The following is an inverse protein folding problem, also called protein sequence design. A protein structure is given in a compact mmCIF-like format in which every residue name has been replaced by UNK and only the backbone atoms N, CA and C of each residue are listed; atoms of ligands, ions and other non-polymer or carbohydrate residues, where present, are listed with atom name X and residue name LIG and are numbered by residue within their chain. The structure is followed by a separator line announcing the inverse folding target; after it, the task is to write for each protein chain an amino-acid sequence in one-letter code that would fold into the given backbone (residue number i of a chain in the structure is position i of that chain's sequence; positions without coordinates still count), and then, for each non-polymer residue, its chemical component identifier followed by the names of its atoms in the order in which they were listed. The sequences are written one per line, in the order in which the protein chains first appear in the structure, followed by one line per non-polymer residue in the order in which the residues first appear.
data_IF_543287957999
#
_entry.id   IF_543287957999
#
_cell.length_a   1.000
_cell.length_b   1.000
_cell.length_c   1.000
_cell.angle_alpha   90.00
_cell.angle_beta   90.00
_cell.angle_gamma   90.00
#
_symmetry.space_group_name_H-M   'P 1'
#
loop_
_entity.id
_entity.type
_entity.pdbx_description
1 polymer ?
#
# COMPACT_ATOMS: atom_id res chain seq x y z
N UNK A 1 32.91 -25.42 25.92
CA UNK A 1 32.73 -23.85 25.55
C UNK A 1 32.03 -24.08 24.28
N UNK A 2 30.60 -23.93 24.84
CA UNK A 2 29.54 -23.45 23.82
C UNK A 2 29.11 -21.85 24.01
N UNK A 3 29.41 -21.60 22.36
CA UNK A 3 28.78 -20.45 21.90
C UNK A 3 27.55 -20.18 21.85
N UNK A 4 27.30 -19.38 23.49
CA UNK A 4 25.92 -18.95 22.92
C UNK A 4 25.01 -18.14 21.86
N UNK A 5 24.25 -19.04 21.48
CA UNK A 5 23.39 -18.30 19.95
C UNK A 5 22.52 -17.34 21.07
N UNK A 6 22.69 -15.95 20.91
CA UNK A 6 21.95 -14.44 21.63
C UNK A 6 21.03 -14.41 20.79
N UNK A 7 19.49 -15.30 20.95
CA UNK A 7 18.04 -14.60 20.35
C UNK A 7 17.67 -13.14 20.33
N UNK A 8 18.25 -12.66 19.35
CA UNK A 8 17.90 -11.21 19.26
C UNK A 8 16.13 -11.52 19.36
N UNK A 9 15.60 -11.06 20.23
CA UNK A 9 14.25 -10.53 20.74
C UNK A 9 14.46 -9.22 20.08
N UNK A 10 13.17 -9.07 18.82
CA UNK A 10 12.59 -8.19 18.34
C UNK A 10 11.65 -7.32 19.05
N UNK A 11 11.75 -6.20 19.57
CA UNK A 11 11.04 -5.53 20.41
C UNK A 11 9.95 -4.71 19.13
N UNK A 12 8.95 -5.65 19.48
CA UNK A 12 7.89 -5.06 18.48
C UNK A 12 7.50 -4.08 19.71
N UNK A 13 7.65 -2.53 18.92
CA UNK A 13 6.59 -1.77 19.11
C UNK A 13 5.58 -1.01 18.81
N UNK A 14 4.68 -2.20 19.07
CA UNK A 14 3.51 -1.76 17.95
C UNK A 14 2.85 -0.38 18.87
N UNK A 15 2.68 0.57 18.46
CA UNK A 15 2.37 1.92 19.04
C UNK A 15 1.16 2.13 18.20
N UNK A 16 0.77 0.76 17.48
CA UNK A 16 -0.75 1.31 16.89
C UNK A 16 -1.89 0.35 17.57
N UNK A 17 -1.89 -0.20 18.48
CA UNK A 17 -2.64 -0.86 19.19
C UNK A 17 -3.26 0.02 20.45
N UNK A 18 -4.57 -0.07 19.47
CA UNK A 18 -5.54 0.85 20.71
C UNK A 18 -6.50 0.30 21.90
N UNK A 19 -6.71 0.23 22.80
CA UNK A 19 -6.98 -0.88 23.78
C UNK A 19 -8.55 0.09 24.17
N UNK A 20 -9.38 -0.50 24.80
CA UNK A 20 -10.66 0.10 25.54
C UNK A 20 -11.22 -1.16 26.13
N UNK A 21 -10.74 -0.98 27.69
CA UNK A 21 -10.39 -1.84 28.78
C UNK A 21 -11.36 -2.44 29.38
N UNK A 22 -12.79 -2.25 29.13
CA UNK A 22 -13.88 -2.27 29.49
C UNK A 22 -14.64 -3.72 28.90
N UNK A 23 -14.25 -3.38 27.27
CA UNK A 23 -14.67 -4.52 26.40
C UNK A 23 -14.05 -5.58 25.77
N UNK A 24 -12.68 -5.58 26.17
CA UNK A 24 -11.38 -5.95 25.65
C UNK A 24 -11.18 -5.76 24.22
N UNK A 25 -11.61 -4.83 23.64
CA UNK A 25 -11.78 -4.50 22.62
C UNK A 25 -10.39 -4.11 22.19
N UNK A 26 -9.70 -4.43 20.93
CA UNK A 26 -8.36 -4.26 20.78
C UNK A 26 -8.22 -3.83 19.19
N UNK A 27 -7.85 -2.53 18.94
CA UNK A 27 -8.21 -2.05 17.60
C UNK A 27 -6.54 -2.53 17.30
N UNK A 28 -6.03 -3.19 16.14
CA UNK A 28 -4.43 -3.17 15.56
C UNK A 28 -4.82 -2.63 14.39
N UNK A 29 -4.27 -0.91 14.09
CA UNK A 29 -4.54 -0.10 12.97
C UNK A 29 -3.26 -0.39 12.33
N UNK A 30 -3.43 0.27 11.31
CA UNK A 30 -1.93 0.31 9.88
C UNK A 30 -1.85 1.47 10.38
N UNK A 31 -0.04 1.78 9.99
CA UNK A 31 0.60 2.88 9.73
C UNK A 31 -0.28 3.94 9.05
N UNK A 32 -0.15 5.44 9.99
CA UNK A 32 -1.03 6.94 9.25
C UNK A 32 0.23 7.75 8.27
N UNK A 33 0.40 7.89 7.63
CA UNK A 33 1.18 9.52 7.60
C UNK A 33 1.12 10.18 8.25
N UNK A 34 -0.06 10.98 9.01
CA UNK A 34 -0.18 11.77 9.68
C UNK A 34 0.40 11.18 11.07
N UNK A 35 1.23 9.92 11.32
CA UNK A 35 1.39 9.74 12.68
C UNK A 35 2.88 10.15 13.03
N UNK A 36 3.90 10.42 11.34
CA UNK A 36 5.25 11.10 11.61
C UNK A 36 5.19 12.20 10.69
N UNK A 37 4.40 12.55 10.08
CA UNK A 37 4.47 14.37 9.54
C UNK A 37 3.39 15.24 10.23
N UNK A 38 4.03 15.72 10.43
CA UNK A 38 3.23 16.60 11.42
C UNK A 38 2.59 17.83 10.65
N UNK A 39 1.66 18.25 10.79
CA UNK A 39 0.44 19.21 10.10
C UNK A 39 0.45 18.60 8.59
N UNK A 40 -0.38 17.33 8.03
CA UNK A 40 -0.28 17.38 6.71
C UNK A 40 -1.69 17.36 6.15
N UNK A 41 -1.77 18.21 5.20
CA UNK A 41 -2.50 18.91 4.90
C UNK A 41 -3.65 17.42 4.03
N UNK A 42 -5.16 17.45 4.17
CA UNK A 42 -5.82 16.43 3.41
C UNK A 42 -6.93 17.83 2.83
N UNK A 43 -7.38 16.93 1.86
CA UNK A 43 -8.06 17.16 0.61
C UNK A 43 -9.09 16.27 0.64
N UNK A 44 -10.76 16.82 0.14
CA UNK A 44 -11.61 15.85 -0.25
C UNK A 44 -11.22 14.68 -1.07
N UNK A 45 -11.96 13.74 -1.03
CA UNK A 45 -12.11 12.78 -1.97
C UNK A 45 -12.78 13.22 -3.49
N UNK A 46 -11.67 13.01 -4.76
CA UNK A 46 -12.31 13.38 -6.01
C UNK A 46 -13.48 12.75 -6.28
N UNK A 47 -13.66 11.19 -5.75
CA UNK A 47 -15.06 10.64 -6.34
C UNK A 47 -16.23 11.46 -5.49
N UNK A 48 -16.03 12.57 -4.54
CA UNK A 48 -17.67 12.96 -4.45
C UNK A 48 -18.41 13.33 -5.69
N UNK A 49 -17.09 14.45 -6.03
CA UNK A 49 -17.74 14.87 -7.62
C UNK A 49 -17.72 14.31 -8.69
N UNK A 50 -17.68 12.86 -8.52
CA UNK A 50 -16.74 12.11 -9.96
C UNK A 50 -18.86 11.54 -10.58
N UNK A 51 -19.31 11.78 -11.86
CA UNK A 51 -20.59 11.90 -12.04
C UNK A 51 -20.89 10.39 -11.95
N UNK A 52 -19.65 9.49 -12.61
CA UNK A 52 -19.82 8.04 -12.38
C UNK A 52 -20.29 7.37 -11.42
N UNK A 53 -19.99 8.12 -10.28
CA UNK A 53 -19.93 7.52 -8.74
C UNK A 53 -20.78 8.32 -7.99
N UNK A 54 -20.91 9.40 -8.26
CA UNK A 54 -21.94 10.60 -7.37
C UNK A 54 -23.39 10.25 -7.16
N UNK A 55 -23.60 9.50 -8.46
CA UNK A 55 -25.12 8.95 -8.52
C UNK A 55 -25.84 7.77 -7.23
N UNK A 56 -24.78 7.80 -6.91
CA UNK A 56 -25.00 6.02 -5.97
C UNK A 56 -24.77 6.75 -4.87
N UNK A 57 -25.65 6.64 -3.51
CA UNK A 57 -25.29 7.36 -2.26
C UNK A 57 -23.81 6.60 -1.55
N UNK A 58 -22.87 7.47 -1.34
CA UNK A 58 -21.51 7.50 -1.73
C UNK A 58 -21.53 6.69 -0.04
N UNK A 59 -21.43 5.54 0.19
CA UNK A 59 -20.99 4.29 1.38
C UNK A 59 -19.38 4.90 1.51
N UNK A 60 -19.02 6.37 2.19
CA UNK A 60 -17.46 6.43 2.85
C UNK A 60 -17.70 5.26 3.99
N UNK A 61 -16.65 4.92 4.00
CA UNK A 61 -16.33 4.18 5.33
C UNK A 61 -15.81 5.10 6.53
N UNK A 62 -16.41 5.03 7.85
CA UNK A 62 -16.40 5.49 9.07
C UNK A 62 -15.06 5.56 9.50
N UNK A 63 -14.37 6.30 10.15
CA UNK A 63 -13.13 5.98 10.78
C UNK A 63 -13.18 5.22 11.85
N UNK A 64 -14.21 5.00 12.21
CA UNK A 64 -14.27 4.01 13.62
C UNK A 64 -14.94 2.60 12.61
N UNK A 65 -15.32 2.82 11.75
CA UNK A 65 -15.45 1.25 11.12
C UNK A 65 -14.47 0.41 11.18
N UNK A 66 -14.73 -0.69 12.17
CA UNK A 66 -13.94 -1.94 12.56
C UNK A 66 -14.25 -3.03 11.68
N UNK A 67 -13.50 -4.38 11.07
CA UNK A 67 -13.89 -5.39 11.38
C UNK A 67 -12.95 -6.76 11.93
N UNK A 68 -14.12 -6.93 12.55
CA UNK A 68 -13.33 -8.33 13.78
C UNK A 68 -12.44 -9.16 13.36
N UNK A 69 -11.31 -10.06 13.93
CA UNK A 69 -10.46 -10.96 13.41
C UNK A 69 -11.50 -11.85 13.41
N UNK A 70 -11.95 -12.32 14.64
CA UNK A 70 -12.80 -12.95 14.74
C UNK A 70 -14.52 -13.01 15.15
N UNK A 71 -15.23 -13.19 14.52
CA UNK A 71 -16.76 -13.01 14.50
C UNK A 71 -17.49 -13.55 15.27
N UNK A 72 -16.91 -15.24 15.63
CA UNK A 72 -17.40 -15.66 16.31
C UNK A 72 -17.33 -15.78 17.91
N UNK A 73 -18.06 -15.07 18.60
CA UNK A 73 -17.99 -14.84 20.45
C UNK A 73 -18.77 -14.99 21.24
N UNK A 74 -18.91 -15.11 22.66
CA UNK A 74 -19.40 -15.55 23.73
C UNK A 74 -20.63 -14.61 24.24
N UNK A 75 -21.28 -14.25 24.75
CA UNK A 75 -21.73 -12.93 25.35
C UNK A 75 -21.26 -12.24 26.35
N UNK A 76 -20.01 -13.25 27.15
CA UNK A 76 -18.92 -12.45 28.10
C UNK A 76 -17.57 -12.73 27.81
N UNK A 77 -17.40 -12.82 26.83
CA UNK A 77 -15.77 -13.09 26.25
C UNK A 77 -15.49 -11.96 25.68
N UNK A 78 -14.17 -11.38 26.02
CA UNK A 78 -13.46 -10.42 25.20
C UNK A 78 -13.89 -9.85 24.06
N UNK A 79 -13.96 -8.75 23.33
CA UNK A 79 -14.33 -8.55 21.87
C UNK A 79 -12.87 -9.07 21.03
N UNK A 80 -11.70 -8.95 21.38
CA UNK A 80 -10.61 -9.36 21.00
C UNK A 80 -10.23 -8.29 19.81
N UNK A 81 -9.18 -8.49 18.82
CA UNK A 81 -8.55 -7.80 17.94
C UNK A 81 -9.65 -7.34 16.87
N UNK A 82 -9.44 -6.50 16.53
CA UNK A 82 -10.34 -5.76 15.70
C UNK A 82 -9.07 -5.15 14.53
N UNK A 83 -9.73 -5.16 12.87
CA UNK A 83 -8.84 -4.41 11.68
C UNK A 83 -9.74 -2.77 11.75
N UNK A 84 -8.76 -2.32 10.86
CA UNK A 84 -9.57 -0.99 10.24
C UNK A 84 -10.37 -1.31 9.05
N UNK A 85 -11.42 -1.29 8.60
CA UNK A 85 -12.16 -1.33 7.14
C UNK A 85 -11.43 -0.63 6.00
N UNK A 86 -11.37 -1.30 5.13
CA UNK A 86 -10.88 -0.61 4.00
C UNK A 86 -12.26 -0.15 3.19
N UNK A 87 -11.60 0.82 2.29
CA UNK A 87 -12.96 1.59 1.57
C UNK A 87 -12.58 3.13 1.43
N UNK A 88 -13.25 3.42 0.56
CA UNK A 88 -12.90 4.99 0.06
C UNK A 88 -13.32 5.79 1.72
N UNK A 89 -12.94 7.05 1.47
CA UNK A 89 -12.53 7.64 2.49
C UNK A 89 -13.28 9.14 2.29
N UNK A 90 -13.67 9.56 2.98
CA UNK A 90 -13.70 11.26 2.96
C UNK A 90 -12.98 12.32 2.82
N UNK A 91 -11.74 12.42 3.07
CA UNK A 91 -10.79 12.99 2.66
C UNK A 91 -9.50 12.38 2.60
N UNK A 92 -8.72 12.75 1.94
CA UNK A 92 -7.46 12.06 1.26
C UNK A 92 -6.42 13.15 1.80
N UNK A 93 -4.70 12.40 1.80
CA UNK A 93 -3.69 13.15 1.60
C UNK A 93 -2.90 13.39 0.94
N UNK A 94 -3.30 13.08 -0.53
CA UNK A 94 -2.52 13.64 -1.66
C UNK A 94 -3.57 13.79 -2.79
N UNK A 95 -3.17 15.26 -3.25
CA UNK A 95 -3.98 15.84 -4.51
C UNK A 95 -3.77 15.54 -5.83
N UNK A 96 -4.64 15.07 -6.78
CA UNK A 96 -4.60 14.28 -7.73
C UNK A 96 -3.73 14.68 -8.57
N UNK A 97 -3.09 16.32 -8.45
CA UNK A 97 -2.07 16.51 -9.68
C UNK A 97 -0.60 16.35 -9.08
N UNK A 98 -0.55 16.28 -7.77
CA UNK A 98 1.05 16.21 -7.17
C UNK A 98 1.19 14.46 -7.25
N UNK A 99 0.36 13.11 -7.28
CA UNK A 99 0.64 11.89 -7.21
C UNK A 99 1.51 12.39 -8.22
N UNK A 100 2.82 11.17 -7.92
CA UNK A 100 3.34 10.22 -8.83
C UNK A 100 3.42 8.94 -8.73
N UNK A 101 2.85 8.31 -9.03
CA UNK A 101 2.68 6.43 -8.58
C UNK A 101 3.74 5.96 -9.14
N UNK A 102 3.70 4.74 -8.93
CA UNK A 102 4.85 3.52 -9.56
C UNK A 102 4.41 2.16 -9.04
N UNK A 103 4.34 1.50 -9.55
CA UNK A 103 3.96 0.18 -9.80
C UNK A 103 4.93 -0.85 -10.05
N UNK A 104 4.98 -1.88 -9.20
CA UNK A 104 6.44 -3.00 -9.47
C UNK A 104 5.55 -4.27 -9.28
N UNK A 105 6.08 -5.27 -9.92
CA UNK A 105 5.89 -6.95 -9.52
C UNK A 105 7.28 -7.44 -9.35
N UNK A 106 7.28 -8.25 -7.84
CA UNK A 106 8.03 -8.77 -7.48
C UNK A 106 8.36 -10.43 -7.09
N UNK A 107 8.84 -11.10 -7.43
CA UNK A 107 8.71 -12.94 -7.22
C UNK A 107 8.23 -13.21 -8.14
N UNK A 108 7.69 -14.75 -7.46
CA UNK A 108 6.99 -15.69 -8.44
C UNK A 108 6.00 -15.05 -9.08
N UNK A 109 5.28 -15.69 -10.46
CA UNK A 109 4.49 -15.34 -11.37
C UNK A 109 3.00 -16.13 -10.64
N UNK A 110 2.26 -15.20 -10.37
CA UNK A 110 0.71 -15.57 -9.74
C UNK A 110 -0.29 -14.97 -11.02
N UNK A 111 -1.31 -16.13 -10.97
CA UNK A 111 -2.60 -15.56 -11.96
C UNK A 111 -3.24 -13.68 -11.43
N UNK A 112 -3.26 -13.15 -12.03
CA UNK A 112 -4.15 -11.43 -11.82
C UNK A 112 -2.93 -10.93 -11.30
N UNK A 113 -1.72 -10.52 -11.45
CA UNK A 113 -1.22 -9.79 -11.40
C UNK A 113 -1.18 -8.60 -12.60
N UNK A 114 -1.59 -8.87 -14.06
CA UNK A 114 -1.80 -8.06 -14.84
C UNK A 114 -3.53 -7.00 -14.61
N UNK A 115 -4.75 -7.76 -13.92
CA UNK A 115 -5.48 -7.68 -13.47
C UNK A 115 -5.56 -6.32 -12.64
N UNK A 116 -4.77 -6.41 -11.65
CA UNK A 116 -3.53 -5.82 -10.18
C UNK A 116 -3.70 -4.46 -10.82
N UNK A 117 -2.22 -4.92 -11.99
CA UNK A 117 -2.26 -3.50 -12.67
C UNK A 117 -3.01 -2.44 -13.19
N UNK A 118 -3.95 -3.21 -14.24
CA UNK A 118 -4.72 -2.54 -14.74
C UNK A 118 -5.80 -1.66 -13.99
N UNK A 119 -6.25 -2.30 -12.61
CA UNK A 119 -7.16 -1.87 -11.86
C UNK A 119 -6.66 -0.49 -11.07
N UNK A 120 -5.56 -0.66 -10.77
CA UNK A 120 -4.46 0.68 -10.29
C UNK A 120 -4.45 1.73 -10.96
N UNK A 121 -4.08 1.40 -12.60
CA UNK A 121 -3.64 2.52 -13.19
C UNK A 121 -4.92 2.97 -13.92
N UNK A 122 -6.19 2.47 -14.13
CA UNK A 122 -7.56 2.34 -14.28
C UNK A 122 -8.36 3.44 -13.30
N UNK A 123 -8.30 2.83 -11.88
CA UNK A 123 -8.72 3.50 -10.60
C UNK A 123 -8.20 5.08 -10.36
N UNK A 124 -6.56 5.06 -10.76
CA UNK A 124 -6.21 6.37 -10.03
C UNK A 124 -6.20 7.32 -11.22
N UNK A 125 -6.46 6.70 -12.52
CA UNK A 125 -7.23 7.72 -13.57
C UNK A 125 -8.64 8.25 -13.53
N UNK A 126 -9.55 6.86 -13.60
CA UNK A 126 -10.81 7.87 -13.68
C UNK A 126 -11.57 7.74 -12.64
N UNK A 127 -10.84 7.46 -11.11
CA UNK A 127 -11.83 7.74 -9.93
C UNK A 127 -11.40 8.84 -9.69
N UNK A 128 -9.57 9.07 -9.04
CA UNK A 128 -8.45 10.00 -8.89
C UNK A 128 -8.03 11.13 -9.69
N UNK A 129 -8.24 11.41 -10.86
CA UNK A 129 -7.33 11.97 -11.96
C UNK A 129 -6.17 11.98 -11.99
N UNK A 130 -5.59 11.23 -11.63
CA UNK A 130 -4.21 10.87 -11.17
C UNK A 130 -3.21 10.57 -12.73
N UNK A 131 -3.00 10.75 -13.82
CA UNK A 131 -2.51 11.01 -14.78
C UNK A 131 -0.95 10.50 -14.91
N UNK A 132 0.03 10.61 -13.76
CA UNK A 132 1.35 9.87 -13.29
C UNK A 132 1.56 9.04 -12.74
N UNK A 133 1.41 7.95 -13.89
CA UNK A 133 1.89 6.47 -13.37
C UNK A 133 2.60 5.62 -14.47
N UNK A 134 3.35 5.18 -13.27
CA UNK A 134 4.84 4.08 -14.35
C UNK A 134 4.80 3.11 -13.99
N UNK A 135 5.01 1.88 -14.67
CA UNK A 135 5.59 0.84 -14.36
C UNK A 135 7.16 0.54 -14.30
N UNK A 136 7.66 -0.12 -13.18
CA UNK A 136 9.28 -0.15 -12.57
C UNK A 136 9.48 -1.64 -13.60
N UNK A 137 9.87 -1.65 -14.27
CA UNK A 137 10.66 -3.24 -14.76
C UNK A 137 11.76 -4.25 -14.78
N UNK A 138 11.03 -5.40 -14.43
CA UNK A 138 12.33 -6.31 -13.47
C UNK A 138 12.38 -6.44 -11.95
N UNK A 139 11.35 -6.34 -11.35
CA UNK A 139 11.22 -6.06 -9.92
C UNK A 139 11.87 -5.12 -9.09
N UNK A 140 12.68 -4.92 -8.22
CA UNK A 140 13.10 -3.94 -7.51
C UNK A 140 14.23 -3.56 -8.43
N UNK A 141 15.00 -4.24 -9.13
CA UNK A 141 16.29 -3.82 -9.94
C UNK A 141 15.78 -2.82 -10.80
N UNK A 142 14.98 -2.68 -11.39
CA UNK A 142 13.95 -1.55 -12.31
C UNK A 142 14.10 -0.17 -11.45
N UNK A 143 14.50 0.13 -10.64
CA UNK A 143 14.40 1.54 -9.38
C UNK A 143 15.86 2.03 -9.73
N UNK A 144 16.89 1.26 -9.38
CA UNK A 144 17.97 1.83 -9.84
C UNK A 144 18.57 1.97 -11.15
N UNK A 145 18.50 0.72 -11.83
CA UNK A 145 18.64 0.65 -13.12
C UNK A 145 18.06 1.50 -14.13
N UNK A 146 16.70 2.56 -13.03
CA UNK A 146 15.84 3.62 -13.67
C UNK A 146 15.16 2.95 -15.28
N UNK A 147 14.42 1.56 -15.27
CA UNK A 147 13.78 1.06 -16.27
C UNK A 147 12.34 1.46 -16.24
N UNK A 148 11.65 2.10 -16.23
CA UNK A 148 10.49 2.12 -15.76
C UNK A 148 9.78 2.93 -17.60
N UNK A 149 8.42 2.50 -17.78
CA UNK A 149 7.32 2.19 -18.32
C UNK A 149 6.01 3.33 -17.97
N UNK A 150 5.66 4.17 -18.84
CA UNK A 150 4.51 4.86 -18.53
C UNK A 150 3.45 3.79 -18.20
N UNK A 151 2.26 3.97 -17.40
CA UNK A 151 1.59 3.36 -17.18
C UNK A 151 -0.15 4.25 -17.76
N UNK A 152 -1.02 3.94 -18.94
CA UNK A 152 -2.00 4.42 -19.04
C UNK A 152 -2.62 3.45 -19.09
N UNK A 153 -4.46 3.90 -18.98
CA UNK A 153 -5.45 3.31 -19.46
C UNK A 153 -5.12 2.21 -21.14
N UNK A 154 -4.84 3.08 -21.44
CA UNK A 154 -4.52 2.74 -22.96
C UNK A 154 -3.35 1.63 -23.22
N UNK A 155 -2.61 1.69 -22.28
CA UNK A 155 -1.09 0.71 -22.45
C UNK A 155 -1.86 -0.42 -21.41
N UNK A 156 -2.55 -0.13 -20.27
CA UNK A 156 -3.10 -1.32 -19.94
C UNK A 156 -4.42 -1.69 -20.03
N UNK A 157 -5.03 -1.20 -21.11
CA UNK A 157 -6.24 -1.91 -21.95
C UNK A 157 -5.43 -3.60 -21.86
N UNK A 158 -6.81 -4.38 -22.05
CA UNK A 158 -6.50 -5.74 -22.27
C UNK A 158 -5.58 -6.61 -21.73
N UNK A 159 -4.80 -6.17 -20.88
CA UNK A 159 -3.79 -6.93 -20.38
C UNK A 159 -4.11 -8.35 -19.39
N UNK A 160 -5.32 -7.89 -19.12
CA UNK A 160 -6.50 -8.50 -17.84
C UNK A 160 -6.38 -9.75 -17.95
N UNK A 161 -6.40 -9.88 -20.04
CA UNK A 161 -6.36 -11.14 -20.71
C UNK A 161 -5.40 -11.97 -20.53
N UNK A 162 -4.06 -11.76 -20.28
CA UNK A 162 -2.79 -12.13 -20.30
C UNK A 162 -2.16 -12.78 -19.09
N UNK A 163 -1.83 -13.67 -18.78
CA UNK A 163 -1.17 -13.96 -18.08
C UNK A 163 0.16 -13.78 -17.97
N UNK A 164 1.15 -13.77 -16.47
CA UNK A 164 2.00 -13.66 -16.37
C UNK A 164 2.08 -11.82 -16.08
N UNK A 165 3.13 -10.24 -15.86
CA UNK A 165 3.03 -9.29 -15.53
C UNK A 165 3.57 -8.68 -16.89
N UNK A 166 2.93 -7.84 -17.33
CA UNK A 166 2.98 -6.56 -18.57
C UNK A 166 4.76 -5.97 -18.12
N UNK A 167 5.10 -5.92 -16.52
CA UNK A 167 6.41 -5.32 -16.20
C UNK A 167 7.12 -6.06 -16.13
N UNK A 168 6.90 -7.69 -16.22
CA UNK A 168 8.08 -8.16 -15.99
C UNK A 168 8.40 -8.72 -14.13
N UNK A 169 8.96 -9.42 -13.92
CA UNK A 169 9.20 -9.72 -12.34
C UNK A 169 10.91 -10.07 -12.31
N UNK A 170 11.28 -10.10 -11.31
CA UNK A 170 12.96 -10.74 -10.60
C UNK A 170 12.56 -11.10 -9.08
N UNK A 171 13.18 -12.03 -8.51
CA UNK A 171 13.52 -12.71 -7.49
C UNK A 171 14.89 -11.58 -7.08
N UNK A 172 14.84 -11.59 -5.50
CA UNK A 172 15.90 -10.63 -5.12
C UNK A 172 16.07 -9.33 -6.17
N UNK A 173 17.48 -8.69 -5.29
CA UNK A 173 17.45 -6.94 -5.93
C UNK A 173 16.86 -6.03 -5.35
N UNK A 174 16.31 -6.81 -4.14
CA UNK A 174 16.17 -5.46 -3.09
C UNK A 174 17.54 -4.89 -2.91
N UNK A 175 16.96 -3.39 -2.36
CA UNK A 175 18.79 -2.37 -2.20
C UNK A 175 17.57 -1.26 -1.37
N UNK A 176 17.13 -1.43 -0.31
CA UNK A 176 16.39 -0.39 0.94
C UNK A 176 16.40 0.75 0.45
N UNK A 177 18.21 1.24 0.52
CA UNK A 177 18.98 2.58 -0.04
C UNK A 177 18.60 2.79 -1.33
N UNK A 178 18.81 1.74 -1.93
CA UNK A 178 18.68 2.43 -3.96
C UNK A 178 17.54 2.62 -4.49
N UNK A 179 16.71 2.10 -3.38
CA UNK A 179 15.28 1.75 -3.68
C UNK A 179 14.02 3.57 -3.20
N UNK A 180 15.13 3.84 -2.38
CA UNK A 180 13.92 4.82 -1.96
C UNK A 180 14.62 6.18 -2.26
N UNK A 181 16.00 6.45 -2.50
CA UNK A 181 16.93 7.00 -3.12
C UNK A 181 16.31 7.16 -4.48
N UNK A 182 15.73 6.45 -5.32
CA UNK A 182 14.91 6.27 -6.88
C UNK A 182 13.58 7.01 -6.67
N UNK A 183 12.89 6.87 -5.17
CA UNK A 183 11.57 7.17 -5.14
C UNK A 183 12.09 8.55 -5.20
N UNK A 184 12.70 8.86 -3.95
CA UNK A 184 12.95 10.44 -3.59
C UNK A 184 13.36 11.23 -4.64
N UNK A 185 14.34 10.83 -5.59
CA UNK A 185 14.91 11.74 -6.95
C UNK A 185 14.20 12.12 -8.18
N UNK A 186 13.12 11.10 -7.71
CA UNK A 186 11.98 10.84 -8.99
C UNK A 186 10.34 11.61 -8.23
N UNK A 187 10.67 12.02 -7.12
CA UNK A 187 9.24 12.43 -7.05
C UNK A 187 7.99 11.75 -6.82
N UNK A 188 8.58 10.62 -6.64
CA UNK A 188 7.24 9.23 -6.55
C UNK A 188 6.66 9.46 -5.06
N UNK A 189 5.26 9.52 -4.90
CA UNK A 189 4.61 10.00 -3.51
C UNK A 189 3.97 8.45 -2.96
N UNK A 190 3.38 7.81 -4.48
CA UNK A 190 2.76 6.27 -4.30
C UNK A 190 4.12 5.17 -4.55
N UNK A 191 3.86 4.35 -4.11
CA UNK A 191 4.45 2.74 -4.71
C UNK A 191 3.38 1.65 -3.97
N UNK A 192 3.69 0.95 -5.00
CA UNK A 192 2.53 -0.12 -5.21
C UNK A 192 3.41 -1.45 -5.70
N UNK A 193 3.09 -1.86 -4.49
CA UNK A 193 4.30 -3.09 -4.40
C UNK A 193 3.75 -4.61 -4.43
N UNK A 194 3.35 -5.30 -5.96
CA UNK A 194 3.07 -6.39 -5.91
C UNK A 194 3.68 -7.78 -5.92
N UNK A 195 3.06 -8.69 -4.94
CA UNK A 195 4.10 -9.84 -4.71
C UNK A 195 4.03 -10.59 -3.64
N UNK A 196 4.60 -11.86 -3.65
CA UNK A 196 4.12 -12.75 -2.47
C UNK A 196 5.11 -12.46 -1.02
N UNK A 197 5.08 -13.21 -0.16
CA UNK A 197 5.16 -12.80 1.44
C UNK A 197 6.59 -12.33 1.36
N UNK A 198 7.56 -12.80 0.96
CA UNK A 198 8.84 -12.56 1.05
C UNK A 198 9.20 -10.71 0.60
N UNK A 199 8.44 -10.25 -0.51
CA UNK A 199 8.02 -9.41 -1.06
C UNK A 199 7.10 -8.17 -0.29
N UNK A 200 6.64 -8.59 0.87
CA UNK A 200 5.97 -7.72 1.51
C UNK A 200 6.59 -7.33 2.81
N UNK A 201 7.65 -8.41 3.25
CA UNK A 201 8.43 -8.11 4.22
C UNK A 201 9.69 -7.05 3.36
N UNK A 202 9.72 -7.11 2.06
CA UNK A 202 11.22 -6.02 1.56
C UNK A 202 9.78 -4.54 1.40
N UNK A 203 8.99 -4.92 1.12
CA UNK A 203 7.97 -3.51 1.17
C UNK A 203 7.95 -2.69 2.50
N UNK A 204 7.78 -3.70 3.49
CA UNK A 204 8.12 -2.81 4.96
C UNK A 204 8.97 -2.35 5.32
N UNK A 205 10.43 -2.81 4.75
CA UNK A 205 11.66 -2.03 4.90
C UNK A 205 11.67 -0.48 4.12
N UNK A 206 11.01 -1.02 2.85
CA UNK A 206 11.31 0.18 2.40
C UNK A 206 10.19 1.12 3.27
N UNK A 207 8.83 0.53 3.52
CA UNK A 207 8.22 1.92 4.76
C UNK A 207 8.61 2.15 5.71
N UNK A 208 9.45 1.14 6.53
CA UNK A 208 10.31 1.85 7.37
C UNK A 208 11.70 2.76 7.32
N UNK A 209 12.27 2.71 6.33
CA UNK A 209 13.25 3.76 5.30
C UNK A 209 12.58 5.07 4.92
N UNK A 210 11.61 4.76 4.15
CA UNK A 210 10.63 6.23 4.07
C UNK A 210 9.90 7.37 4.71
N UNK A 211 9.98 6.00 6.54
CA UNK A 211 9.50 6.92 7.38
C UNK A 211 10.70 7.91 7.94
N UNK A 212 11.30 7.19 7.96
CA UNK A 212 13.17 7.45 8.78
C UNK A 212 13.51 8.70 8.26
N UNK A 213 13.38 8.85 6.86
CA UNK A 213 13.79 10.25 6.05
C UNK A 213 12.54 11.25 6.22
N UNK A 214 11.31 10.89 6.56
CA UNK A 214 10.36 11.51 7.12
C UNK A 214 9.09 12.04 5.44
N UNK A 215 9.16 10.91 4.52
CA UNK A 215 8.96 10.95 2.93
C UNK A 215 7.29 10.72 2.77
N UNK A 216 6.76 11.86 2.46
CA UNK A 216 5.30 11.91 2.22
C UNK A 216 4.92 10.82 0.90
N UNK A 217 5.25 9.50 1.37
CA UNK A 217 5.04 8.77 -0.03
C UNK A 217 4.30 7.14 1.11
N UNK A 218 3.37 7.19 0.19
CA UNK A 218 2.27 5.97 0.25
C UNK A 218 3.07 4.44 -0.25
N UNK A 219 3.47 3.21 0.80
CA UNK A 219 4.08 2.27 0.41
C UNK A 219 3.02 1.27 0.63
N UNK A 220 2.27 0.72 -0.54
CA UNK A 220 0.89 -0.42 -0.88
C UNK A 220 1.28 -1.81 -1.26
N UNK A 221 1.12 -2.47 -0.42
CA UNK A 221 1.64 -3.99 -0.67
C UNK A 221 0.26 -4.28 -1.49
N UNK A 222 0.55 -4.97 -2.15
CA UNK A 222 -0.27 -6.24 -2.50
C UNK A 222 0.34 -7.98 -2.79
N UNK A 223 -0.47 -8.38 -1.48
CA UNK A 223 -0.03 -9.68 -1.25
C UNK A 223 -0.86 -10.74 -2.61
N UNK A 224 -0.19 -11.49 -3.25
CA UNK A 224 -0.18 -12.80 -4.10
C UNK A 224 -0.06 -14.03 -3.24
N UNK A 225 -1.11 -15.02 -3.73
CA UNK A 225 -0.76 -16.17 -3.03
C UNK A 225 -0.38 -17.18 -4.00
#
# INVERSE_FOLDING_TARGET
MEKSNSVITESNNNNNIKTDADSGFVLEDVPHLSDYIPHLPTYPDPLQDNPSYSVVKQYYVNEDDTVAQQIVVHKNSSRGTHFRRAGPAQKVYFDSEEVYACIVTCGGLCPGLNTVIREIVCGLYNMYGVHRVQGIEGGYRGFYSRNTVPSTPKVVNDIHKRGGTILGTSYGGHDTSKIVDSIQDRGINQVYILGGYGTQKEAAMIFVEVRRRGLKVAVVGFQNY
#
